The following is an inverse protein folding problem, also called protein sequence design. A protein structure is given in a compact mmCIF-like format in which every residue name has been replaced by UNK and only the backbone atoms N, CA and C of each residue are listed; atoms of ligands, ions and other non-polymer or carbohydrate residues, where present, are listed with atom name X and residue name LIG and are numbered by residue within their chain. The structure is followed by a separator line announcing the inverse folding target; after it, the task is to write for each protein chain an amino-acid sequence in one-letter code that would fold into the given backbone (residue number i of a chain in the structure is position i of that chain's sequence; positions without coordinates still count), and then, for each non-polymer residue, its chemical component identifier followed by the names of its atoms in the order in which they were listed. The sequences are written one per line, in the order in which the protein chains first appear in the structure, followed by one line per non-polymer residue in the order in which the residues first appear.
data_IF_962458045958
#
_entry.id   IF_962458045958
#
_cell.length_a   1.000
_cell.length_b   1.000
_cell.length_c   1.000
_cell.angle_alpha   90.00
_cell.angle_beta   90.00
_cell.angle_gamma   90.00
#
_symmetry.space_group_name_H-M   'P 1'
#
loop_
_entity.id
_entity.type
_entity.pdbx_description
1 polymer ?
#
# COMPACT_ATOMS: atom_id res chain seq x y z
N UNK A 1 -13.98 9.94 -25.96
CA UNK A 1 -13.63 8.95 -24.61
C UNK A 1 -12.50 10.30 -23.90
N UNK A 2 -13.35 10.72 -23.32
CA UNK A 2 -12.12 11.73 -22.31
C UNK A 2 -11.13 11.07 -21.28
N UNK A 3 -10.04 11.06 -21.69
CA UNK A 3 -8.98 10.39 -21.07
C UNK A 3 -8.48 11.49 -20.05
N UNK A 4 -8.67 11.04 -18.86
CA UNK A 4 -8.56 11.77 -17.73
C UNK A 4 -6.95 11.41 -17.40
N UNK A 5 -6.33 12.88 -18.16
CA UNK A 5 -4.13 12.12 -17.15
C UNK A 5 -4.50 11.99 -15.46
N UNK A 6 -3.91 11.54 -14.89
CA UNK A 6 -3.88 11.90 -13.34
C UNK A 6 -2.21 11.78 -13.06
N UNK A 7 -2.02 12.44 -12.15
CA UNK A 7 -0.37 12.96 -11.97
C UNK A 7 -0.47 13.07 -10.29
N UNK A 8 1.04 11.60 -10.27
CA UNK A 8 1.35 11.29 -9.13
C UNK A 8 2.77 11.98 -8.98
N UNK A 9 3.14 11.86 -7.54
CA UNK A 9 4.62 13.06 -7.37
C UNK A 9 5.44 12.06 -6.35
N UNK A 10 6.73 11.80 -6.66
CA UNK A 10 7.38 11.03 -6.02
C UNK A 10 8.65 11.77 -5.53
N UNK A 11 9.13 11.91 -3.96
CA UNK A 11 10.07 12.28 -3.68
C UNK A 11 10.92 11.42 -3.41
N UNK A 12 12.22 11.23 -3.40
CA UNK A 12 13.06 10.38 -2.24
C UNK A 12 14.26 11.05 -1.91
N UNK A 13 14.59 11.09 -0.56
CA UNK A 13 15.43 11.52 0.36
C UNK A 13 16.84 10.64 0.83
N UNK A 14 17.33 11.39 0.94
CA UNK A 14 18.79 10.56 1.26
C UNK A 14 19.24 10.81 3.01
N UNK A 15 19.51 10.19 3.16
CA UNK A 15 20.09 10.50 4.89
C UNK A 15 20.99 9.61 4.91
N UNK A 16 22.50 10.61 4.73
CA UNK A 16 24.06 9.37 4.57
C UNK A 16 24.85 9.47 6.09
N UNK A 17 25.29 8.66 6.35
CA UNK A 17 25.87 8.29 7.68
C UNK A 17 27.16 7.89 7.13
N UNK A 18 28.49 7.52 8.05
CA UNK A 18 29.52 7.07 7.70
C UNK A 18 29.51 5.54 7.18
N UNK A 19 28.32 4.92 7.54
CA UNK A 19 28.45 3.52 7.54
C UNK A 19 27.37 2.93 6.86
N UNK A 20 26.36 4.06 6.41
CA UNK A 20 24.98 3.47 5.95
C UNK A 20 24.36 4.70 5.02
N UNK A 21 23.73 4.15 4.13
CA UNK A 21 22.67 5.66 3.19
C UNK A 21 21.70 5.02 3.68
N UNK A 22 20.74 5.65 4.28
CA UNK A 22 18.85 5.16 4.09
C UNK A 22 18.47 6.33 2.97
N UNK A 23 17.24 5.51 2.56
CA UNK A 23 16.69 6.01 1.27
C UNK A 23 15.06 6.15 1.91
N UNK A 24 14.31 6.99 1.78
CA UNK A 24 12.80 7.43 1.89
C UNK A 24 12.13 7.63 0.95
N UNK A 25 11.70 6.77 0.35
CA UNK A 25 10.35 6.98 -0.81
C UNK A 25 8.88 7.87 -0.55
N UNK A 26 8.28 9.10 -0.65
CA UNK A 26 6.98 9.24 -0.67
C UNK A 26 6.33 9.55 -1.71
N UNK A 27 5.52 9.01 -1.70
CA UNK A 27 4.42 9.22 -2.85
C UNK A 27 3.43 10.03 -2.35
N UNK A 28 3.04 11.05 -3.17
CA UNK A 28 1.66 11.64 -3.21
C UNK A 28 0.43 11.46 -4.17
N UNK A 29 -0.74 11.22 -3.71
CA UNK A 29 -1.64 10.85 -4.49
C UNK A 29 -2.47 12.54 -5.16
N UNK A 30 -2.76 12.47 -6.14
CA UNK A 30 -4.17 13.40 -6.61
C UNK A 30 -5.09 14.00 -5.66
N UNK A 31 -5.35 12.88 -4.56
CA UNK A 31 -6.74 13.43 -3.94
C UNK A 31 -5.86 13.34 -2.33
N UNK A 32 -4.61 13.63 -2.10
CA UNK A 32 -4.09 14.03 -1.20
C UNK A 32 -3.50 12.45 -0.41
N UNK A 33 -3.75 11.48 -0.50
CA UNK A 33 -3.07 10.58 0.42
C UNK A 33 -1.43 10.34 -0.10
N UNK A 34 -0.96 9.70 1.03
CA UNK A 34 0.73 9.64 1.13
C UNK A 34 1.24 8.59 1.44
N UNK A 35 1.54 8.04 0.21
CA UNK A 35 2.37 6.40 0.71
C UNK A 35 3.78 7.00 0.81
N UNK A 36 4.64 6.36 2.02
CA UNK A 36 6.02 6.24 2.20
C UNK A 36 6.59 4.50 2.69
N UNK A 37 8.69 4.25 1.64
CA UNK A 37 8.66 3.58 2.24
C UNK A 37 9.88 3.80 2.21
N UNK A 38 10.57 2.89 3.45
CA UNK A 38 12.30 3.23 3.49
C UNK A 38 13.14 1.92 3.05
N UNK A 39 14.14 2.58 2.76
CA UNK A 39 15.08 1.61 2.43
C UNK A 39 16.87 1.74 3.21
N UNK A 40 18.05 0.83 3.77
CA UNK A 40 18.82 1.17 4.28
C UNK A 40 19.55 0.04 3.25
N UNK A 41 20.66 0.75 2.84
CA UNK A 41 22.38 0.12 2.58
C UNK A 41 23.41 0.25 3.19
N UNK A 42 24.37 -0.91 3.69
CA UNK A 42 25.33 -0.50 4.35
C UNK A 42 26.57 0.13 3.04
N UNK A 43 26.81 1.29 3.51
CA UNK A 43 28.32 2.05 2.93
C UNK A 43 29.29 0.69 3.10
N UNK A 44 30.11 0.39 1.98
CA UNK A 44 31.01 -0.79 2.12
C UNK A 44 32.27 0.51 1.93
N UNK A 45 32.43 0.97 2.93
CA UNK A 45 33.88 1.55 3.10
C UNK A 45 34.79 0.31 2.74
N UNK A 46 35.75 0.67 1.75
CA UNK A 46 36.72 1.51 1.59
C UNK A 46 37.24 2.03 0.28
N UNK A 47 36.06 1.73 -0.54
CA UNK A 47 36.67 1.55 -2.54
C UNK A 47 36.31 2.61 -2.36
N UNK A 48 37.10 3.94 -2.96
CA UNK A 48 36.94 5.18 -3.67
C UNK A 48 36.03 5.40 -4.92
N UNK A 49 34.79 5.92 -4.88
CA UNK A 49 34.05 5.67 -6.14
C UNK A 49 32.50 4.87 -5.94
N UNK A 50 32.65 4.04 -5.35
CA UNK A 50 31.55 3.06 -5.22
C UNK A 50 30.50 3.45 -3.90
N UNK A 51 30.44 4.90 -3.55
CA UNK A 51 29.19 5.50 -2.85
C UNK A 51 28.39 5.17 -3.06
N UNK A 52 28.04 6.22 -4.47
CA UNK A 52 26.73 5.97 -4.79
C UNK A 52 26.10 4.51 -5.44
N UNK A 53 26.65 3.76 -4.96
CA UNK A 53 25.81 2.77 -5.15
C UNK A 53 25.06 1.89 -3.97
N UNK A 54 25.95 2.08 -2.74
CA UNK A 54 24.90 2.38 -1.07
C UNK A 54 23.22 3.40 -1.91
N UNK A 55 23.53 4.15 -2.20
CA UNK A 55 22.35 5.06 -2.83
C UNK A 55 21.43 4.52 -3.10
N UNK A 56 21.76 3.68 -4.78
CA UNK A 56 20.97 3.12 -5.65
C UNK A 56 20.16 2.09 -4.67
N UNK A 57 20.70 1.29 -4.30
CA UNK A 57 20.65 0.36 -3.27
C UNK A 57 19.67 0.78 -2.24
N UNK A 58 19.74 1.94 -1.62
CA UNK A 58 18.64 2.31 -0.70
C UNK A 58 17.56 2.79 -1.50
N UNK A 59 17.57 3.32 -2.09
CA UNK A 59 16.66 4.36 -3.03
C UNK A 59 15.53 2.37 -4.11
N UNK A 60 16.07 1.65 -4.16
CA UNK A 60 15.53 0.79 -4.89
C UNK A 60 14.97 -0.28 -3.60
N UNK A 61 15.62 -0.77 -2.50
CA UNK A 61 14.75 -0.90 -1.22
C UNK A 61 13.47 -0.11 -0.95
N UNK A 62 13.72 1.20 -0.92
CA UNK A 62 12.81 1.63 -0.47
C UNK A 62 11.16 2.07 -1.35
N UNK A 63 12.10 1.79 -2.84
CA UNK A 63 11.14 1.76 -3.81
C UNK A 63 9.99 0.18 -3.38
N UNK A 64 10.92 -0.72 -3.44
CA UNK A 64 10.14 -1.81 -3.06
C UNK A 64 9.27 -1.97 -1.59
N UNK A 65 9.66 -1.19 -0.94
CA UNK A 65 8.62 -1.12 0.47
C UNK A 65 7.75 -0.57 0.11
N UNK A 66 8.19 0.94 -0.72
CA UNK A 66 6.62 1.86 -1.26
C UNK A 66 5.74 0.68 -2.07
N UNK A 67 6.19 -0.15 -2.89
CA UNK A 67 5.12 -0.90 -3.69
C UNK A 67 4.43 -1.61 -2.67
N UNK A 68 5.20 -2.28 -1.86
CA UNK A 68 4.53 -3.30 -0.69
C UNK A 68 2.72 -2.57 -0.11
N UNK A 69 3.19 -1.23 0.74
CA UNK A 69 2.47 -1.12 0.95
C UNK A 69 1.10 -0.59 0.30
N UNK A 70 1.58 -0.08 -1.20
CA UNK A 70 0.66 0.13 -1.95
C UNK A 70 -0.56 -1.37 -2.26
N UNK A 71 0.50 -2.69 -2.25
CA UNK A 71 -0.36 -3.34 -2.91
C UNK A 71 -1.32 -4.14 -1.34
N UNK A 72 -0.43 -4.07 -0.23
CA UNK A 72 -1.49 -4.38 1.27
C UNK A 72 -2.67 -3.08 0.83
N UNK A 73 -2.17 -1.72 0.87
CA UNK A 73 -3.78 -0.72 0.66
C UNK A 73 -5.07 -1.39 -0.25
N UNK A 74 -4.39 -1.60 -1.71
CA UNK A 74 -5.57 -2.18 -2.98
C UNK A 74 -6.01 -3.67 -1.86
N UNK A 75 -5.23 -4.64 -1.37
CA UNK A 75 -6.26 -5.63 -0.77
C UNK A 75 -7.23 -5.17 0.30
N UNK A 76 -6.87 -4.20 0.96
CA UNK A 76 -7.08 -4.07 2.36
C UNK A 76 -8.56 -3.06 1.73
N UNK A 77 -8.24 -2.23 0.71
CA UNK A 77 -9.70 -1.51 -0.33
C UNK A 77 -10.44 -2.52 -0.94
N UNK A 78 -9.76 -3.09 -1.53
CA UNK A 78 -10.78 -4.45 -2.02
C UNK A 78 -11.53 -5.42 -1.37
N UNK A 79 -11.41 -5.60 0.42
CA UNK A 79 -12.21 -6.75 0.92
C UNK A 79 -12.84 -5.87 1.88
N UNK A 80 -12.39 -4.45 2.05
CA UNK A 80 -13.38 -3.59 2.27
C UNK A 80 -14.87 -3.03 1.45
N UNK A 81 -14.25 -3.38 0.10
CA UNK A 81 -15.42 -3.17 -0.71
C UNK A 81 -16.34 -4.48 -0.90
N UNK A 82 -15.41 -5.73 -0.66
CA UNK A 82 -16.30 -6.99 -0.44
C UNK A 82 -17.41 -7.23 0.71
N UNK A 83 -17.12 -6.67 1.58
CA UNK A 83 -17.75 -7.27 2.93
C UNK A 83 -19.06 -5.91 3.21
N UNK A 84 -18.71 -4.72 2.10
CA UNK A 84 -20.16 -4.21 2.05
C UNK A 84 -20.88 -4.39 1.29
N UNK A 85 -20.61 -5.27 0.23
CA UNK A 85 -21.37 -5.94 -0.76
C UNK A 85 -22.44 -7.15 0.01
N UNK A 86 -21.26 -8.05 0.98
CA UNK A 86 -21.98 -8.73 1.21
C UNK A 86 -23.23 -8.40 2.41
N UNK A 87 -22.98 -7.41 3.28
CA UNK A 87 -23.77 -6.44 3.94
C UNK A 87 -24.74 -5.90 3.54
N UNK A 88 -25.11 -6.02 2.10
CA UNK A 88 -25.90 -4.94 1.71
C UNK A 88 -27.19 -5.86 0.91
N UNK A 89 -26.84 -7.47 1.39
CA UNK A 89 -27.72 -8.57 0.61
C UNK A 89 -28.67 -8.60 1.97
N UNK A 90 -29.73 -8.16 1.47
CA UNK A 90 -31.33 -8.80 2.50
C UNK A 90 -30.83 -10.00 2.91
N UNK A 91 -30.72 -9.99 4.23
CA UNK A 91 -30.76 -10.87 5.69
C UNK A 91 -32.57 -11.01 5.35
N UNK A 92 -32.71 -11.91 3.96
CA UNK A 92 -33.88 -12.72 4.23
C UNK A 92 -34.76 -13.18 5.12
N UNK A 93 -35.70 -12.62 5.95
CA UNK A 93 -36.65 -13.61 6.48
C UNK A 93 -37.44 -14.08 6.17
N UNK A 94 -36.97 -15.66 6.25
CA UNK A 94 -37.92 -16.86 5.69
C UNK A 94 -37.28 -18.05 5.95
N UNK A 95 -38.02 -18.18 7.57
CA UNK A 95 -38.51 -19.39 8.21
C UNK A 95 -39.54 -18.98 9.73
N UNK A 96 -40.56 -17.98 9.79
CA UNK A 96 -41.49 -18.53 10.26
C UNK A 96 -42.65 -19.69 9.89
N UNK A 97 -42.27 -20.69 9.76
CA UNK A 97 -43.66 -21.65 9.69
C UNK A 97 -44.85 -21.77 10.63
N UNK A 98 -46.23 -21.77 10.36
CA UNK A 98 -47.16 -21.50 10.97
C UNK A 98 -47.20 -23.00 11.32
N UNK A 99 -47.40 -23.16 12.83
CA UNK A 99 -47.86 -25.06 13.63
C UNK A 99 -49.22 -24.68 13.29
N UNK A 100 -49.72 -25.68 12.36
CA UNK A 100 -50.97 -25.89 11.98
C UNK A 100 -50.75 -26.79 13.12
N UNK A 101 -52.03 -26.02 13.86
CA UNK A 101 -52.96 -26.87 15.03
C UNK A 101 -54.10 -27.40 14.69
N UNK A 102 -53.74 -28.70 14.58
CA UNK A 102 -54.71 -29.95 13.78
C UNK A 102 -55.40 -29.82 15.31
N UNK A 103 -57.01 -29.70 15.43
CA UNK A 103 -57.82 -29.60 16.77
C UNK A 103 -58.30 -31.14 16.15
N UNK A 104 -59.27 -31.56 16.91
CA UNK A 104 -59.48 -33.10 17.33
C UNK A 104 -61.14 -33.03 16.61
#
# INVERSE_FOLDING_TARGET
MTETSQRWTLAIAFDETARRTRARAVLRTGAGDEFAGTGLAHRAAEVPGLAHVAGYLAAGRALCDLTRGLLETVADDVDAAADRLSSAAPTSPAERRPRVAIRE
#
